data_IF_244417582566
#
_entry.id   IF_244417582566
#
_cell.length_a   1.000
_cell.length_b   1.000
_cell.length_c   1.000
_cell.angle_alpha   90.00
_cell.angle_beta   90.00
_cell.angle_gamma   90.00
#
_symmetry.space_group_name_H-M   'P 1'
#
loop_
_entity.id
_entity.type
_entity.pdbx_description
1 polymer ?
#
# COMPACT_ATOMS: atom_id res chain seq x y z
N UNK A 1 -7.18 -17.56 6.83
CA UNK A 1 -7.53 -15.91 6.91
C UNK A 1 -5.98 -15.29 7.73
N UNK A 2 -5.64 -14.19 6.52
CA UNK A 2 -4.30 -13.53 6.06
C UNK A 2 -3.72 -12.97 7.54
N UNK A 3 -3.15 -12.83 7.24
CA UNK A 3 -1.98 -11.68 8.33
C UNK A 3 -2.66 -10.35 9.10
N UNK A 4 -3.04 -9.41 7.02
CA UNK A 4 -3.65 -8.46 7.74
C UNK A 4 -5.09 -8.30 8.08
N UNK A 5 -6.07 -9.17 7.96
CA UNK A 5 -6.95 -9.89 8.26
C UNK A 5 -7.03 -9.99 10.21
N UNK A 6 -6.10 -10.19 10.60
CA UNK A 6 -5.62 -10.87 12.19
C UNK A 6 -5.23 -9.28 12.54
N UNK A 7 -4.55 -8.29 12.13
CA UNK A 7 -4.21 -7.29 12.76
C UNK A 7 -5.30 -6.49 12.86
N UNK A 8 -6.42 -6.50 11.52
CA UNK A 8 -6.83 -5.65 11.19
C UNK A 8 -8.31 -6.06 13.15
N UNK A 9 -8.29 -7.87 12.88
CA UNK A 9 -9.37 -8.25 14.38
C UNK A 9 -8.70 -7.50 15.26
N UNK A 10 -7.39 -7.65 15.60
CA UNK A 10 -6.74 -7.12 16.60
C UNK A 10 -6.89 -5.93 17.15
N UNK A 11 -6.97 -5.06 16.22
CA UNK A 11 -7.18 -3.43 16.06
C UNK A 11 -8.87 -3.01 16.87
N UNK A 12 -9.70 -4.31 16.59
CA UNK A 12 -11.38 -4.18 17.05
C UNK A 12 -10.91 -4.51 17.82
N UNK A 13 -10.60 -5.84 19.08
CA UNK A 13 -10.25 -5.92 20.07
C UNK A 13 -9.72 -4.87 21.31
N UNK A 14 -8.76 -4.16 20.81
CA UNK A 14 -7.90 -3.06 21.10
C UNK A 14 -8.94 -2.04 21.58
N UNK A 15 -9.83 -1.56 20.60
CA UNK A 15 -11.00 -0.51 20.47
C UNK A 15 -11.59 -0.58 21.53
N UNK A 16 -12.18 -1.87 21.35
CA UNK A 16 -13.72 -2.45 22.21
C UNK A 16 -13.62 -3.16 23.32
N UNK A 17 -12.45 -3.36 23.87
CA UNK A 17 -12.61 -3.95 25.14
C UNK A 17 -13.45 -4.75 26.05
N UNK A 18 -14.68 -3.83 26.50
CA UNK A 18 -15.67 -4.45 26.86
C UNK A 18 -16.87 -5.33 26.34
N UNK A 19 -16.38 -5.40 24.89
CA UNK A 19 -17.50 -6.03 23.89
C UNK A 19 -17.02 -7.48 23.74
N UNK A 20 -17.81 -8.36 23.83
CA UNK A 20 -17.55 -9.55 23.30
C UNK A 20 -16.24 -9.65 22.64
N UNK A 21 -15.89 -10.77 21.90
CA UNK A 21 -14.49 -11.35 21.04
C UNK A 21 -15.46 -12.10 20.06
N UNK A 22 -16.33 -12.75 20.06
CA UNK A 22 -17.04 -13.29 19.11
C UNK A 22 -18.24 -12.55 18.69
N UNK A 23 -18.36 -11.93 19.59
CA UNK A 23 -19.72 -10.21 18.59
C UNK A 23 -18.72 -9.68 17.83
N UNK A 24 -17.42 -9.42 17.90
CA UNK A 24 -16.55 -8.07 17.68
C UNK A 24 -15.90 -9.14 16.19
N UNK A 25 -15.69 -10.44 16.34
CA UNK A 25 -15.79 -11.30 14.96
C UNK A 25 -16.41 -11.78 14.44
N UNK A 26 -18.01 -11.77 14.53
CA UNK A 26 -19.18 -11.69 13.81
C UNK A 26 -19.84 -10.49 13.12
N UNK A 27 -19.34 -9.07 13.57
CA UNK A 27 -19.55 -8.13 12.93
C UNK A 27 -18.50 -7.71 12.09
N UNK A 28 -17.01 -7.78 12.32
CA UNK A 28 -15.86 -7.83 11.13
C UNK A 28 -16.12 -8.61 10.06
N UNK A 29 -16.64 -9.99 10.50
CA UNK A 29 -16.91 -10.82 8.88
C UNK A 29 -18.26 -10.30 8.67
N UNK A 30 -19.31 -9.71 8.83
CA UNK A 30 -20.43 -9.04 8.42
C UNK A 30 -19.78 -8.01 7.59
N UNK A 31 -18.96 -7.51 8.40
CA UNK A 31 -18.42 -6.56 7.19
C UNK A 31 -17.52 -6.02 6.53
N UNK A 32 -17.02 -7.79 5.93
CA UNK A 32 -16.31 -7.93 4.63
C UNK A 32 -15.03 -7.58 4.95
N UNK A 33 -14.37 -7.78 6.83
CA UNK A 33 -12.94 -7.22 7.30
C UNK A 33 -13.00 -5.75 7.32
N UNK A 34 -13.92 -4.88 6.73
CA UNK A 34 -13.18 -3.88 6.71
C UNK A 34 -13.19 -2.65 7.93
N UNK A 35 -12.69 -2.65 8.43
CA UNK A 35 -11.92 -2.04 9.64
C UNK A 35 -13.38 -0.78 10.26
N UNK A 36 -13.08 -0.26 8.91
CA UNK A 36 -14.19 0.95 8.87
C UNK A 36 -15.75 0.92 9.01
N UNK A 37 -16.12 -0.04 8.90
CA UNK A 37 -17.35 -0.46 8.85
C UNK A 37 -17.79 -1.21 9.79
N UNK A 38 -17.31 -1.90 9.93
CA UNK A 38 -17.31 -2.47 11.55
C UNK A 38 -17.19 -1.60 12.79
N UNK A 39 -16.59 -0.57 13.06
CA UNK A 39 -16.11 0.14 13.78
C UNK A 39 -17.43 1.26 13.76
N UNK A 40 -17.72 1.30 12.77
CA UNK A 40 -19.40 2.22 12.56
C UNK A 40 -20.41 1.75 12.89
N UNK A 41 -20.49 0.69 12.26
CA UNK A 41 -21.52 -0.68 12.92
C UNK A 41 -21.76 -0.76 14.52
N UNK A 42 -20.48 -1.05 14.94
CA UNK A 42 -20.52 -0.63 16.73
C UNK A 42 -20.74 0.09 17.58
N UNK A 43 -20.34 1.12 16.39
CA UNK A 43 -20.92 2.76 17.29
C UNK A 43 -22.18 3.22 17.21
N UNK A 44 -22.69 2.36 16.58
CA UNK A 44 -24.16 2.73 16.33
C UNK A 44 -24.94 2.09 16.93
N UNK A 45 -24.63 0.62 17.38
CA UNK A 45 -25.08 -0.40 18.38
C UNK A 45 -24.94 0.25 19.57
N UNK A 46 -23.63 0.40 19.93
CA UNK A 46 -23.57 1.37 21.19
C UNK A 46 -24.52 2.39 21.10
N UNK A 47 -24.92 3.22 20.22
CA UNK A 47 -25.73 4.43 20.55
C UNK A 47 -24.75 5.93 20.89
N UNK A 48 -23.48 4.93 20.63
CA UNK A 48 -22.26 6.74 20.42
C UNK A 48 -22.95 7.41 19.30
N UNK A 49 -23.19 8.52 19.26
CA UNK A 49 -23.58 9.58 18.42
C UNK A 49 -22.56 10.09 17.96
N UNK A 50 -21.96 9.49 16.03
CA UNK A 50 -21.25 10.08 15.56
C UNK A 50 -20.79 12.10 15.83
N UNK A 51 -21.85 12.52 15.98
CA UNK A 51 -21.54 14.24 16.16
C UNK A 51 -20.87 14.70 17.52
N UNK A 52 -21.06 13.80 18.43
CA UNK A 52 -20.48 14.67 20.11
C UNK A 52 -19.27 14.06 20.21
N UNK A 53 -18.71 13.78 19.53
CA UNK A 53 -17.00 13.40 20.01
C UNK A 53 -16.18 13.60 18.62
N UNK A 54 -14.78 14.79 19.26
CA UNK A 54 -13.82 15.02 18.59
C UNK A 54 -12.85 14.17 18.64
N UNK A 55 -12.90 13.33 19.52
CA UNK A 55 -12.39 11.97 19.91
C UNK A 55 -12.22 10.81 18.66
N UNK A 56 -14.02 10.70 18.45
CA UNK A 56 -14.08 10.07 17.32
C UNK A 56 -14.14 10.07 15.96
N UNK A 57 -14.32 11.32 15.84
CA UNK A 57 -13.79 11.94 14.48
C UNK A 57 -12.50 11.50 13.96
N UNK A 58 -11.37 12.29 14.80
CA UNK A 58 -10.06 11.97 14.95
C UNK A 58 -9.77 10.00 14.32
N UNK A 59 -10.26 9.38 15.45
CA UNK A 59 -9.85 8.09 15.42
C UNK A 59 -10.39 7.57 13.84
N UNK A 60 -12.00 7.79 13.39
CA UNK A 60 -12.10 7.88 12.47
C UNK A 60 -11.42 7.75 11.19
N UNK A 61 -10.64 9.17 11.27
CA UNK A 61 -9.68 9.81 10.33
C UNK A 61 -8.46 9.14 10.41
N UNK A 62 -8.45 8.55 11.22
CA UNK A 62 -6.80 7.75 11.45
C UNK A 62 -6.71 6.47 11.36
N UNK A 63 -7.63 5.76 11.30
CA UNK A 63 -8.16 4.32 10.91
C UNK A 63 -8.60 3.92 9.16
N UNK A 64 -8.82 5.76 8.62
CA UNK A 64 -9.26 6.00 7.24
C UNK A 64 -8.09 5.89 6.53
N UNK A 65 -7.02 6.58 7.07
CA UNK A 65 -5.84 6.54 6.83
C UNK A 65 -4.61 5.04 6.74
N UNK A 66 -4.98 4.78 7.87
CA UNK A 66 -4.42 3.28 7.82
C UNK A 66 -4.51 2.10 6.94
N UNK A 67 -6.10 2.02 7.18
CA UNK A 67 -6.53 1.33 5.84
C UNK A 67 -6.22 1.29 4.16
N UNK A 68 -6.83 2.54 4.26
CA UNK A 68 -5.97 2.93 2.72
C UNK A 68 -4.46 3.07 2.50
N UNK A 69 -3.70 3.54 3.14
CA UNK A 69 -2.39 2.88 3.76
C UNK A 69 -1.74 1.24 3.80
N UNK A 70 -2.68 0.60 4.32
CA UNK A 70 -2.37 -1.01 3.88
C UNK A 70 -2.96 -1.57 2.85
N UNK A 71 -4.18 -0.88 2.20
CA UNK A 71 -4.30 -1.34 0.54
C UNK A 71 -3.22 -0.98 -0.29
N UNK A 72 -2.95 0.11 -0.13
CA UNK A 72 -1.64 0.96 -1.25
C UNK A 72 -0.33 -0.41 -1.06
N UNK A 73 -0.19 -1.01 0.34
CA UNK A 73 1.14 -1.97 0.61
C UNK A 73 0.88 -3.00 -0.06
N UNK A 74 -0.37 -3.45 -0.06
CA UNK A 74 -1.16 -4.91 -0.52
C UNK A 74 -1.21 -5.29 -2.24
N UNK A 75 -1.73 -3.56 -2.88
CA UNK A 75 -1.13 -3.20 -4.30
C UNK A 75 -0.09 -3.60 -4.57
N UNK A 76 0.82 -2.80 -4.31
CA UNK A 76 2.53 -2.83 -4.36
C UNK A 76 3.20 -4.29 -4.36
N UNK A 77 2.76 -4.75 -3.31
CA UNK A 77 3.02 -5.93 -2.81
C UNK A 77 2.88 -7.11 -3.88
N UNK A 78 1.19 -7.10 -4.37
CA UNK A 78 0.76 -8.59 -5.36
C UNK A 78 1.48 -7.88 -6.86
N UNK A 79 1.97 -6.56 -6.95
CA UNK A 79 2.33 -6.60 -8.42
C UNK A 79 3.92 -7.33 -8.74
N UNK A 80 3.71 -8.04 -9.01
CA UNK A 80 4.90 -8.83 -10.23
C UNK A 80 4.47 -8.45 -11.65
N UNK A 81 5.13 -8.17 -12.07
CA UNK A 81 5.07 -7.99 -13.78
C UNK A 81 5.09 -9.41 -14.59
N UNK A 82 3.89 -9.66 -14.95
CA UNK A 82 3.65 -10.84 -15.50
C UNK A 82 4.06 -10.62 -16.96
N UNK A 83 5.14 -11.79 -17.59
CA UNK A 83 5.63 -11.26 -19.37
C UNK A 83 5.08 -12.05 -19.76
N UNK A 84 3.49 -11.64 -20.02
CA UNK A 84 3.02 -12.93 -21.07
C UNK A 84 3.66 -12.61 -22.23
N UNK A 85 3.87 -13.53 -23.49
CA UNK A 85 4.08 -13.32 -24.65
C UNK A 85 5.54 -12.89 -24.77
N UNK A 86 6.42 -12.94 -24.48
CA UNK A 86 7.94 -12.50 -24.72
C UNK A 86 9.01 -13.14 -23.73
N UNK A 87 9.10 -14.50 -24.46
CA UNK A 87 10.49 -15.16 -23.82
C UNK A 87 11.33 -15.15 -23.31
N UNK A 88 11.83 -13.87 -24.45
CA UNK A 88 13.10 -13.42 -24.75
C UNK A 88 13.25 -12.34 -23.92
N UNK A 89 12.05 -11.51 -23.08
CA UNK A 89 12.07 -10.18 -22.55
C UNK A 89 13.45 -9.95 -21.23
N UNK A 90 12.99 -11.29 -20.19
CA UNK A 90 14.16 -10.84 -19.19
C UNK A 90 15.37 -11.36 -19.55
N UNK A 91 16.22 -11.70 -20.56
CA UNK A 91 17.25 -11.72 -21.01
C UNK A 91 17.86 -10.75 -21.50
N UNK A 92 16.85 -9.69 -22.01
CA UNK A 92 17.02 -8.83 -23.10
C UNK A 92 17.02 -7.41 -21.72
N UNK A 93 15.83 -7.88 -20.96
CA UNK A 93 16.35 -6.53 -19.83
C UNK A 93 17.75 -6.98 -18.49
N UNK A 94 18.12 -7.89 -18.55
CA UNK A 94 19.59 -8.39 -17.99
C UNK A 94 20.73 -7.78 -18.96
N UNK A 95 20.32 -7.55 -20.47
CA UNK A 95 21.07 -7.06 -21.51
C UNK A 95 21.58 -5.25 -21.01
N UNK A 96 20.57 -4.98 -20.87
CA UNK A 96 20.11 -3.23 -20.51
C UNK A 96 20.91 -3.15 -19.13
N UNK A 97 21.10 -4.28 -18.31
CA UNK A 97 22.08 -3.52 -16.78
C UNK A 97 21.73 -3.13 -15.71
N UNK A 98 20.17 -2.49 -15.53
CA UNK A 98 19.76 -1.75 -14.60
C UNK A 98 18.76 -2.05 -14.24
N UNK A 99 18.20 -3.06 -14.94
CA UNK A 99 16.21 -3.40 -14.44
C UNK A 99 16.25 -3.93 -13.40
N UNK A 100 16.68 -5.23 -13.09
CA UNK A 100 16.84 -6.07 -11.83
C UNK A 100 17.76 -5.37 -10.97
N UNK A 101 18.84 -4.58 -11.00
CA UNK A 101 19.25 -3.43 -9.40
C UNK A 101 18.31 -3.03 -9.38
N UNK A 102 17.29 -1.95 -10.47
CA UNK A 102 16.65 -1.19 -9.66
C UNK A 102 14.99 -1.90 -9.10
N UNK A 103 14.74 -2.63 -9.78
CA UNK A 103 13.70 -3.72 -8.81
C UNK A 103 14.10 -4.33 -7.70
N UNK A 104 15.37 -4.59 -7.45
CA UNK A 104 16.36 -4.99 -6.26
C UNK A 104 16.60 -4.10 -5.62
N UNK A 105 16.80 -2.57 -5.70
CA UNK A 105 16.70 -1.38 -4.72
C UNK A 105 15.40 -1.10 -4.33
N UNK A 106 14.03 -1.09 -5.06
CA UNK A 106 12.64 -0.67 -4.78
C UNK A 106 12.25 -1.95 -3.75
N UNK A 107 12.98 -3.24 -3.92
CA UNK A 107 12.91 -4.21 -3.35
C UNK A 107 13.28 -3.62 -1.53
N UNK A 108 14.61 -3.49 -1.34
CA UNK A 108 15.68 -3.12 -0.33
C UNK A 108 14.47 -1.88 0.50
N UNK A 109 14.11 -0.68 -0.30
CA UNK A 109 13.22 0.19 0.14
C UNK A 109 12.44 -0.04 0.43
N UNK A 110 11.45 -1.01 0.33
CA UNK A 110 9.85 -1.21 0.81
C UNK A 110 10.60 -2.18 1.91
N UNK A 111 11.67 -3.00 2.47
CA UNK A 111 11.60 -3.66 3.34
C UNK A 111 11.95 -2.35 4.90
N UNK A 112 13.07 -1.60 4.21
CA UNK A 112 13.52 -0.77 5.25
C UNK A 112 11.78 0.41 6.03
N UNK A 113 11.15 0.57 4.56
CA UNK A 113 9.77 1.51 4.99
C UNK A 113 9.05 0.95 5.88
N UNK A 114 9.06 -0.71 5.46
CA UNK A 114 8.20 -1.38 6.55
C UNK A 114 9.05 -1.12 7.67
N UNK A 115 10.01 -1.83 7.72
CA UNK A 115 10.73 -1.57 9.39
C UNK A 115 10.32 -0.36 9.87
N UNK A 116 11.00 0.94 9.49
CA UNK A 116 10.51 2.45 9.85
C UNK A 116 8.86 2.33 10.22
N UNK A 117 7.92 2.04 9.61
CA UNK A 117 6.74 2.12 10.06
C UNK A 117 6.31 1.65 11.15
N UNK A 118 6.78 -0.28 11.37
CA UNK A 118 6.86 -0.62 12.72
C UNK A 118 7.55 0.47 13.92
N UNK A 119 8.87 0.45 13.44
CA UNK A 119 9.79 0.96 14.96
C UNK A 119 8.63 2.28 15.01
N UNK A 120 8.11 3.20 14.19
CA UNK A 120 7.42 4.61 14.38
C UNK A 120 5.89 4.48 15.27
N UNK A 121 5.09 2.74 14.62
CA UNK A 121 4.24 2.42 15.79
C UNK A 121 4.76 1.92 17.16
N UNK A 122 5.75 1.28 17.39
CA UNK A 122 6.47 1.12 18.55
C UNK A 122 6.39 2.13 19.57
N UNK A 123 7.04 3.06 18.77
CA UNK A 123 7.27 4.38 19.55
C UNK A 123 6.10 4.81 20.33
N UNK A 124 5.25 5.02 19.38
CA UNK A 124 3.89 5.47 19.37
C UNK A 124 3.23 5.64 20.65
N UNK A 125 3.27 3.73 20.47
CA UNK A 125 2.46 3.07 21.92
C UNK A 125 3.50 3.09 22.97
N UNK A 126 4.44 3.53 22.96
CA UNK A 126 5.17 3.72 24.35
C UNK A 126 5.31 5.02 24.53
N UNK A 127 4.53 6.15 24.09
CA UNK A 127 4.19 7.82 24.39
C UNK A 127 5.56 8.40 23.81
N UNK A 128 6.70 7.48 22.85
CA UNK A 128 7.79 8.48 22.57
C UNK A 128 7.78 9.27 21.82
N UNK A 129 6.79 10.29 21.42
CA UNK A 129 6.35 10.99 20.16
C UNK A 129 7.54 11.32 18.89
N UNK A 130 8.28 12.09 19.70
CA UNK A 130 9.62 12.34 18.52
C UNK A 130 10.36 11.13 17.90
N UNK A 131 10.49 9.70 18.86
CA UNK A 131 10.98 8.30 18.13
C UNK A 131 10.05 8.05 16.82
N UNK A 132 8.87 8.97 17.36
CA UNK A 132 7.92 8.02 16.34
C UNK A 132 7.45 8.99 15.34
N UNK A 133 8.21 10.03 15.60
CA UNK A 133 7.96 11.26 14.11
C UNK A 133 9.07 10.55 13.17
N UNK A 134 10.42 10.47 14.15
CA UNK A 134 11.73 10.13 13.07
C UNK A 134 11.37 9.37 12.26
N UNK A 135 11.18 7.81 12.87
CA UNK A 135 10.66 6.64 12.06
C UNK A 135 9.59 6.85 11.43
N UNK A 136 8.88 7.63 11.04
CA UNK A 136 7.88 7.86 10.07
C UNK A 136 8.39 8.71 8.79
N UNK A 137 9.41 9.42 9.46
CA UNK A 137 10.04 10.27 8.34
C UNK A 137 10.85 9.54 7.64
N UNK A 138 11.34 8.77 8.36
CA UNK A 138 12.44 7.47 7.61
C UNK A 138 11.56 6.42 6.14
N UNK A 139 10.00 6.33 7.28
CA UNK A 139 9.69 5.52 6.51
C UNK A 139 9.05 5.91 4.84
N UNK A 140 8.62 7.56 5.48
CA UNK A 140 8.49 8.33 3.76
C UNK A 140 9.42 8.72 3.07
N UNK A 141 10.72 9.08 3.71
CA UNK A 141 11.91 8.70 2.92
C UNK A 141 12.34 7.33 1.80
N UNK A 142 12.21 6.09 2.55
CA UNK A 142 12.30 5.02 1.96
C UNK A 142 10.80 4.67 0.55
N UNK A 143 9.57 5.29 0.77
CA UNK A 143 8.93 5.56 0.30
C UNK A 143 9.05 5.94 -1.18
N UNK A 144 9.47 7.11 -0.88
CA UNK A 144 9.96 8.06 -2.02
C UNK A 144 11.12 7.22 -3.11
N UNK A 145 12.15 6.59 -2.34
CA UNK A 145 13.12 6.14 -2.92
C UNK A 145 12.96 4.94 -3.92
N UNK A 146 11.65 4.12 -3.33
CA UNK A 146 11.11 2.80 -3.79
C UNK A 146 10.63 2.92 -4.94
N UNK A 147 9.35 4.24 -4.69
CA UNK A 147 9.27 5.12 -5.82
C UNK A 147 9.90 5.22 -7.15
N UNK A 148 10.96 5.98 -6.72
CA UNK A 148 11.80 6.53 -7.93
C UNK A 148 12.64 5.37 -8.29
N UNK A 149 13.03 4.22 -7.85
CA UNK A 149 13.16 3.10 -8.40
C UNK A 149 12.66 2.27 -8.91
N UNK A 150 11.23 2.19 -8.83
CA UNK A 150 10.32 1.10 -9.65
C UNK A 150 9.59 1.93 -11.00
N UNK A 151 9.98 3.79 -10.96
CA UNK A 151 9.99 4.32 -12.19
C UNK A 151 10.55 4.26 -13.14
N UNK A 152 12.07 4.20 -12.49
CA UNK A 152 12.93 4.50 -13.76
C UNK A 152 12.96 2.81 -14.23
N UNK A 153 13.15 1.93 -13.51
CA UNK A 153 13.09 0.19 -14.12
C UNK A 153 11.19 -0.14 -14.86
N UNK A 154 10.05 0.54 -14.32
CA UNK A 154 9.21 0.45 -15.42
C UNK A 154 9.60 1.72 -16.42
N UNK A 155 10.70 2.64 -16.74
CA UNK A 155 10.80 3.06 -18.11
C UNK A 155 11.85 2.68 -18.66
N UNK A 156 12.21 1.72 -18.46
CA UNK A 156 13.36 0.79 -19.31
C UNK A 156 12.21 -0.20 -19.96
N UNK A 157 11.32 -0.80 -18.84
CA UNK A 157 10.48 -2.01 -19.46
C UNK A 157 9.71 -1.74 -20.41
N UNK A 158 9.37 -0.05 -20.35
CA UNK A 158 8.31 0.86 -21.66
C UNK A 158 9.25 0.70 -22.47
N UNK A 159 10.11 1.19 -22.53
CA UNK A 159 11.25 1.35 -23.94
C UNK A 159 11.03 0.46 -24.26
N UNK A 160 11.47 -1.09 -23.81
CA UNK A 160 11.85 -1.83 -24.64
C UNK A 160 10.70 -2.62 -25.08
N UNK A 161 9.28 -2.28 -24.28
CA UNK A 161 8.39 -3.28 -25.05
C UNK A 161 7.76 -3.09 -26.29
N UNK A 162 7.90 -1.22 -26.03
CA UNK A 162 7.70 -0.09 -26.89
C UNK A 162 8.40 0.03 -28.33
N UNK A 163 9.84 -0.67 -27.92
CA UNK A 163 10.36 -0.27 -29.07
C UNK A 163 10.01 -0.61 -30.41
N UNK A 164 9.19 -1.91 -30.72
CA UNK A 164 8.27 -2.54 -31.83
C UNK A 164 7.48 -2.20 -31.99
N UNK A 165 6.17 -1.47 -31.22
CA UNK A 165 5.26 -1.41 -31.08
C UNK A 165 5.01 -0.40 -32.52
N UNK A 166 4.10 -0.38 -33.34
CA UNK A 166 3.55 1.00 -34.57
C UNK A 166 2.65 1.99 -33.51
N UNK A 167 3.05 3.42 -33.90
CA UNK A 167 2.18 4.56 -33.58
C UNK A 167 1.06 4.41 -32.56
N UNK A 168 -0.33 3.33 -33.54
CA UNK A 168 -0.88 3.22 -32.68
C UNK A 168 -1.29 2.38 -31.45
N UNK A 169 -0.26 1.41 -31.65
CA UNK A 169 -0.22 0.79 -30.27
C UNK A 169 0.47 1.06 -29.30
N UNK A 170 0.07 0.53 -27.70
CA UNK A 170 1.12 1.31 -26.47
C UNK A 170 0.75 0.11 -25.69
N UNK A 171 2.04 -0.39 -25.07
CA UNK A 171 2.07 -1.80 -24.45
C UNK A 171 2.48 -0.66 -22.74
N UNK A 172 1.29 -1.36 -22.09
CA UNK A 172 1.73 -0.88 -20.61
C UNK A 172 1.38 -1.94 -20.15
N UNK A 173 1.35 -3.12 -19.67
CA UNK A 173 1.67 -4.37 -19.20
C UNK A 173 3.01 -3.78 -18.16
N UNK A 174 3.24 -4.50 -17.29
CA UNK A 174 4.16 -4.26 -16.39
C UNK A 174 4.61 -2.84 -15.59
N UNK A 175 3.67 -2.14 -16.10
CA UNK A 175 3.60 -0.82 -14.79
C UNK A 175 2.79 -0.72 -14.25
N UNK A 176 2.70 0.20 -13.16
CA UNK A 176 1.88 0.02 -12.13
C UNK A 176 0.77 1.51 -12.47
N UNK A 177 -0.33 1.65 -11.59
CA UNK A 177 -1.55 2.01 -12.36
C UNK A 177 -1.00 3.43 -12.21
N UNK A 178 -0.64 4.04 -11.41
CA UNK A 178 -0.04 5.50 -11.52
C UNK A 178 0.84 5.73 -12.84
N UNK A 179 1.53 4.71 -12.99
CA UNK A 179 3.21 5.19 -14.23
C UNK A 179 2.05 4.76 -15.52
N UNK A 180 0.99 3.81 -15.35
CA UNK A 180 0.10 3.85 -16.78
C UNK A 180 -0.52 5.16 -17.05
N UNK A 181 -1.19 5.82 -15.89
CA UNK A 181 -1.45 6.83 -16.42
C UNK A 181 -0.73 7.96 -16.23
N UNK A 182 0.55 8.25 -15.83
CA UNK A 182 1.51 9.05 -16.41
C UNK A 182 1.77 9.01 -17.96
N UNK A 183 2.28 7.40 -18.47
CA UNK A 183 2.70 7.31 -19.62
C UNK A 183 1.15 7.80 -20.55
N UNK A 184 0.05 7.56 -20.48
CA UNK A 184 -1.06 7.83 -21.41
C UNK A 184 -0.97 9.57 -21.02
N UNK A 185 -1.09 10.26 -20.67
CA UNK A 185 -0.46 11.77 -20.19
C UNK A 185 0.11 12.03 -21.31
N UNK A 186 0.93 11.57 -21.23
CA UNK A 186 2.37 12.09 -22.00
C UNK A 186 2.32 11.45 -23.07
N UNK A 187 1.94 10.89 -24.26
CA UNK A 187 1.07 10.19 -24.97
C UNK A 187 0.23 11.10 -25.80
N UNK A 188 0.65 12.49 -26.52
CA UNK A 188 0.02 12.90 -27.58
C UNK A 188 -0.52 12.60 -28.19
N UNK A 189 -2.13 11.92 -28.24
CA UNK A 189 -2.69 11.44 -29.47
C UNK A 189 -2.59 12.47 -30.47
N UNK A 190 -2.12 12.49 -31.50
CA UNK A 190 -2.42 13.39 -32.65
C UNK A 190 -2.97 12.82 -33.67
#
# INVERSE_FOLDING_TARGET
MDMATKLKNQKLYDKFPGIDRQALDEIFAANNYSLLQSVSTINETLGIDPSESAEHQETVAELVMAESRLQQEEEDMAWCPTVEGHEHMYERLQIFGDYDALRREATVHYHLRQESFQKAKGAYHRGMKTVAAFYSQQGRLHAEKMRAANERASGILFDLRNASCDDNTLDLHGLHVQEAIQVLKKKKWS
#
